data_IF_815284194711
#
_entry.id   IF_815284194711
#
_cell.length_a   1.000
_cell.length_b   1.000
_cell.length_c   1.000
_cell.angle_alpha   90.00
_cell.angle_beta   90.00
_cell.angle_gamma   90.00
#
_symmetry.space_group_name_H-M   'P 1'
#
loop_
_entity.id
_entity.type
_entity.pdbx_description
1 polymer ?
#
# COMPACT_ATOMS: atom_id res chain seq x y z
N UNK A 1 -21.02 42.94 50.48
CA UNK A 1 -21.50 41.66 50.66
C UNK A 1 -22.32 41.01 49.47
N UNK A 2 -21.55 39.92 48.58
CA UNK A 2 -21.90 38.24 48.57
C UNK A 2 -23.10 38.01 47.31
N UNK A 3 -22.67 37.77 46.49
CA UNK A 3 -23.43 36.65 45.88
C UNK A 3 -24.16 37.77 44.26
N UNK A 4 -24.56 37.41 43.10
CA UNK A 4 -24.53 35.88 42.81
C UNK A 4 -24.92 36.06 41.19
N UNK A 5 -24.43 35.50 40.16
CA UNK A 5 -24.52 33.87 39.69
C UNK A 5 -23.98 34.12 38.55
N UNK A 6 -23.05 33.00 37.82
CA UNK A 6 -22.51 32.95 36.58
C UNK A 6 -23.41 32.11 35.78
N UNK A 7 -23.78 32.25 34.21
CA UNK A 7 -24.67 31.86 33.29
C UNK A 7 -23.84 31.77 32.32
N UNK A 8 -22.83 30.26 32.20
CA UNK A 8 -22.02 29.83 31.34
C UNK A 8 -22.92 29.02 30.34
N UNK A 9 -23.19 28.92 29.33
CA UNK A 9 -24.02 28.38 27.97
C UNK A 9 -22.79 27.57 27.50
N UNK A 10 -22.76 26.55 27.65
CA UNK A 10 -22.39 25.46 26.96
C UNK A 10 -23.24 25.25 25.49
N UNK A 11 -22.53 25.68 24.44
CA UNK A 11 -23.21 24.62 23.06
C UNK A 11 -22.52 23.86 23.26
N UNK A 12 -22.78 22.43 23.13
CA UNK A 12 -22.23 20.95 23.06
C UNK A 12 -21.95 21.00 21.29
N UNK A 13 -21.01 21.36 20.62
CA UNK A 13 -20.75 21.07 19.44
C UNK A 13 -20.55 19.44 19.31
N UNK A 14 -21.74 18.14 19.35
CA UNK A 14 -21.18 16.87 18.54
C UNK A 14 -20.75 17.14 17.15
N UNK A 15 -18.70 16.77 17.14
CA UNK A 15 -18.43 16.74 16.24
C UNK A 15 -18.31 15.30 16.13
N UNK A 16 -19.37 15.04 14.71
CA UNK A 16 -19.10 13.71 14.38
C UNK A 16 -17.81 13.33 13.81
N UNK A 17 -17.10 12.45 14.39
CA UNK A 17 -15.44 12.17 14.09
C UNK A 17 -15.95 10.72 12.69
N UNK A 18 -15.75 11.55 11.92
CA UNK A 18 -15.49 10.88 10.39
C UNK A 18 -13.71 10.24 10.50
N UNK A 19 -13.93 8.97 10.73
CA UNK A 19 -12.52 7.91 11.06
C UNK A 19 -11.93 7.95 9.70
N UNK A 20 -11.37 9.11 9.02
CA UNK A 20 -10.19 9.37 8.25
C UNK A 20 -9.13 7.79 8.54
N UNK A 21 -8.76 7.27 7.88
CA UNK A 21 -7.82 6.44 7.66
C UNK A 21 -6.71 7.11 6.88
N UNK A 22 -6.36 7.14 7.99
CA UNK A 22 -4.60 7.95 7.14
C UNK A 22 -3.78 7.02 6.53
N UNK A 23 -4.35 7.14 4.81
CA UNK A 23 -3.14 6.41 4.33
C UNK A 23 -1.56 6.84 4.39
N UNK A 24 -0.62 6.32 4.93
CA UNK A 24 0.46 6.80 4.99
C UNK A 24 1.48 6.48 3.81
N UNK A 25 1.91 7.54 3.68
CA UNK A 25 2.75 7.78 2.38
C UNK A 25 4.37 7.69 2.82
N UNK A 26 4.50 6.07 2.94
CA UNK A 26 5.75 5.64 2.84
C UNK A 26 7.21 6.05 1.83
N UNK A 27 7.64 6.48 1.92
CA UNK A 27 9.09 6.40 0.96
C UNK A 27 9.50 5.04 0.56
N UNK A 28 9.59 5.27 -0.82
CA UNK A 28 10.41 3.29 -1.04
C UNK A 28 11.46 2.48 -0.69
N UNK A 29 12.49 3.19 0.16
CA UNK A 29 13.48 3.12 0.61
C UNK A 29 13.07 2.49 2.79
N UNK A 30 11.77 3.35 2.82
CA UNK A 30 11.33 3.04 3.99
C UNK A 30 10.61 1.59 4.21
N UNK A 31 9.82 1.04 2.90
CA UNK A 31 9.27 0.08 2.43
C UNK A 31 10.39 -1.06 1.85
N UNK A 32 11.49 -1.21 1.55
CA UNK A 32 12.74 -1.88 1.37
C UNK A 32 12.66 -2.69 2.33
N UNK A 33 12.90 -1.96 3.88
CA UNK A 33 13.14 -2.82 5.29
C UNK A 33 11.72 -3.99 5.25
N UNK A 34 10.85 -3.64 4.50
CA UNK A 34 9.55 -4.89 5.22
C UNK A 34 9.01 -5.57 3.70
N UNK A 35 9.03 -5.16 2.59
CA UNK A 35 9.00 -5.77 1.16
C UNK A 35 10.11 -6.18 0.31
N UNK A 36 9.83 -7.24 -0.02
CA UNK A 36 10.93 -7.85 -1.49
C UNK A 36 9.92 -8.17 -2.16
N UNK A 37 9.99 -7.42 -3.32
CA UNK A 37 9.44 -7.80 -4.85
C UNK A 37 10.57 -8.72 -5.44
N UNK A 38 10.13 -9.82 -5.71
CA UNK A 38 10.81 -11.08 -6.65
C UNK A 38 10.06 -10.88 -7.53
N UNK A 39 10.34 -10.83 -9.43
CA UNK A 39 9.05 -11.05 -10.30
C UNK A 39 9.87 -11.33 -11.50
N UNK A 40 9.36 -12.18 -12.42
CA UNK A 40 9.64 -12.26 -13.83
C UNK A 40 8.56 -12.11 -14.86
N UNK A 41 9.26 -12.17 -16.21
CA UNK A 41 8.16 -11.24 -17.37
C UNK A 41 8.55 -12.92 -18.53
N UNK A 42 6.94 -13.39 -18.59
CA UNK A 42 6.70 -14.32 -19.31
C UNK A 42 6.45 -13.54 -20.93
N UNK A 43 7.21 -13.91 -22.16
CA UNK A 43 6.62 -13.72 -23.53
C UNK A 43 5.22 -14.42 -23.73
N UNK A 44 4.36 -13.61 -24.50
CA UNK A 44 2.93 -13.99 -24.68
C UNK A 44 2.58 -13.33 -26.15
N UNK A 45 2.05 -13.95 -27.03
CA UNK A 45 1.52 -13.66 -28.84
C UNK A 45 0.66 -11.71 -28.39
N UNK A 46 0.52 -11.96 -26.96
CA UNK A 46 -1.07 -10.68 -27.46
C UNK A 46 0.27 -9.37 -26.70
N UNK A 47 0.18 -9.95 -25.09
CA UNK A 47 1.14 -9.14 -24.28
C UNK A 47 2.36 -9.79 -23.29
N UNK A 48 3.20 -9.27 -23.03
CA UNK A 48 3.81 -9.93 -22.08
C UNK A 48 3.54 -9.88 -20.83
N UNK A 49 3.23 -11.30 -19.76
CA UNK A 49 3.04 -11.34 -18.57
C UNK A 49 4.31 -11.11 -17.49
N UNK A 50 3.67 -10.05 -16.62
CA UNK A 50 4.69 -10.19 -15.22
C UNK A 50 4.04 -10.64 -14.13
N UNK A 51 4.49 -11.71 -13.51
CA UNK A 51 4.26 -12.39 -12.28
C UNK A 51 5.53 -12.37 -11.66
N UNK A 52 5.11 -12.69 -10.26
CA UNK A 52 6.03 -12.73 -8.88
C UNK A 52 5.29 -12.55 -7.48
N UNK A 53 6.18 -12.47 -6.53
CA UNK A 53 5.89 -12.50 -5.23
C UNK A 53 6.06 -11.26 -4.49
N UNK A 54 5.41 -10.93 -3.55
CA UNK A 54 5.56 -9.90 -2.48
C UNK A 54 5.85 -10.70 -1.19
N UNK A 55 7.47 -10.38 -0.44
CA UNK A 55 7.29 -10.98 0.50
C UNK A 55 7.74 -10.11 1.61
N UNK A 56 6.80 -10.01 2.39
CA UNK A 56 6.55 -9.41 3.97
C UNK A 56 7.51 -10.08 5.33
N UNK A 57 8.45 -8.65 5.11
CA UNK A 57 9.84 -9.30 6.48
C UNK A 57 8.90 -8.96 7.58
N UNK A 58 8.17 -7.81 7.58
CA UNK A 58 7.43 -7.19 9.03
C UNK A 58 7.06 -9.05 9.80
N UNK A 59 7.75 -8.74 11.40
CA UNK A 59 7.27 -10.10 12.36
C UNK A 59 6.47 -10.15 12.73
N UNK A 60 4.97 -9.68 12.60
CA UNK A 60 4.14 -9.56 13.35
C UNK A 60 2.49 -8.74 12.24
N UNK A 61 2.74 -7.87 11.42
CA UNK A 61 1.15 -7.38 10.87
C UNK A 61 1.37 -7.99 9.25
N UNK A 62 0.67 -8.84 8.92
CA UNK A 62 0.18 -8.50 7.33
C UNK A 62 0.06 -7.84 6.65
N UNK A 63 -0.10 -7.35 5.21
CA UNK A 63 -0.16 -6.78 4.52
C UNK A 63 -1.27 -6.59 3.74
N UNK A 64 -2.21 -5.86 4.01
CA UNK A 64 -3.86 -5.61 3.47
C UNK A 64 -3.91 -4.96 2.11
N UNK A 65 -5.09 -5.06 1.24
CA UNK A 65 -5.28 -4.24 -0.06
C UNK A 65 -3.72 -4.15 -0.52
N UNK A 66 -2.93 -4.55 -0.74
CA UNK A 66 -1.79 -4.54 -1.50
C UNK A 66 -1.74 -4.24 -2.98
N UNK A 67 -1.48 -2.99 -3.44
CA UNK A 67 -1.44 -2.92 -4.92
C UNK A 67 0.06 -2.22 -4.95
N UNK A 68 0.53 -2.73 -6.48
CA UNK A 68 1.78 -2.62 -6.96
C UNK A 68 1.95 -1.74 -8.32
N UNK A 69 2.39 -0.41 -7.86
CA UNK A 69 3.18 0.06 -9.51
C UNK A 69 3.93 -0.99 -9.99
N UNK A 70 3.40 -0.80 -11.40
CA UNK A 70 4.86 -0.99 -12.59
C UNK A 70 5.33 -0.34 -13.75
N UNK A 71 6.42 0.04 -13.63
CA UNK A 71 6.73 0.89 -14.85
C UNK A 71 7.23 0.03 -15.90
N UNK A 72 6.88 0.56 -17.08
CA UNK A 72 7.77 -0.18 -18.12
C UNK A 72 8.94 0.75 -18.57
N UNK A 73 10.33 0.12 -18.64
CA UNK A 73 11.29 0.77 -18.83
C UNK A 73 11.83 1.28 -20.20
N UNK A 74 12.47 2.32 -20.89
CA UNK A 74 13.08 1.76 -22.13
C UNK A 74 14.78 1.43 -22.17
N UNK A 75 15.51 1.47 -23.31
CA UNK A 75 17.00 0.92 -22.92
C UNK A 75 17.71 2.29 -22.01
N UNK A 76 17.15 3.10 -21.99
CA UNK A 76 17.95 4.54 -21.14
C UNK A 76 17.60 4.85 -20.04
N UNK A 77 16.42 3.32 -19.12
CA UNK A 77 15.81 3.54 -18.35
C UNK A 77 14.94 4.91 -17.61
N UNK A 78 14.59 5.01 -19.10
CA UNK A 78 13.17 6.19 -18.88
C UNK A 78 11.60 5.76 -19.10
N UNK A 79 11.05 5.79 -18.03
CA UNK A 79 9.61 5.41 -18.36
C UNK A 79 9.07 5.82 -19.50
N UNK A 80 8.35 4.99 -20.32
CA UNK A 80 7.39 4.45 -21.25
C UNK A 80 6.14 4.57 -20.93
N UNK A 81 5.82 4.01 -19.73
CA UNK A 81 4.34 3.71 -19.51
C UNK A 81 4.64 3.39 -17.95
N UNK A 82 3.18 3.25 -17.50
CA UNK A 82 2.82 3.31 -15.78
C UNK A 82 1.62 2.41 -15.69
N UNK A 83 1.50 1.31 -15.19
CA UNK A 83 0.34 0.34 -14.82
C UNK A 83 0.17 -0.04 -13.16
N UNK A 84 -0.72 -0.56 -12.71
CA UNK A 84 -0.65 -0.89 -11.75
C UNK A 84 -1.14 -2.41 -11.65
N UNK A 85 -1.23 -3.16 -10.35
CA UNK A 85 -1.65 -4.76 -10.29
C UNK A 85 -1.86 -4.88 -8.53
N UNK A 86 -2.83 -5.22 -8.47
CA UNK A 86 -3.23 -6.34 -7.15
C UNK A 86 -2.36 -7.03 -6.62
N UNK A 87 -1.65 -7.70 -5.69
CA UNK A 87 -1.56 -8.80 -4.91
C UNK A 87 -2.83 -9.90 -4.11
N UNK A 88 -2.26 -10.95 -4.66
CA UNK A 88 -3.37 -11.67 -4.47
C UNK A 88 -3.86 -11.84 -3.05
N UNK A 89 -4.79 -11.25 -2.66
CA UNK A 89 -5.43 -11.35 -0.94
C UNK A 89 -4.58 -10.41 -0.25
N UNK A 90 -3.81 -11.15 1.19
CA UNK A 90 -2.97 -10.47 1.80
C UNK A 90 -1.73 -11.03 1.64
N UNK A 91 -0.98 -10.19 2.43
CA UNK A 91 0.76 -10.41 2.21
C UNK A 91 0.67 -11.04 3.80
N UNK A 92 1.09 -12.07 4.05
CA UNK A 92 1.15 -12.57 5.58
C UNK A 92 2.50 -12.14 6.14
N UNK A 93 2.48 -11.78 7.48
CA UNK A 93 3.87 -11.38 8.50
C UNK A 93 4.51 -12.78 8.03
N UNK A 94 6.14 -12.74 7.93
CA UNK A 94 7.35 -13.20 7.57
C UNK A 94 6.96 -14.36 6.35
N UNK A 95 5.80 -14.40 5.55
CA UNK A 95 5.54 -15.20 3.88
C UNK A 95 5.09 -14.11 3.15
N UNK A 96 4.56 -14.77 1.76
CA UNK A 96 4.49 -13.95 1.12
C UNK A 96 3.29 -14.33 0.20
N UNK A 97 2.69 -13.66 -0.85
CA UNK A 97 1.69 -13.35 -1.71
C UNK A 97 1.86 -12.87 -3.27
N UNK A 98 1.37 -13.75 -3.80
CA UNK A 98 1.52 -13.68 -5.22
C UNK A 98 0.89 -12.77 -6.26
N UNK A 99 1.31 -12.48 -7.52
CA UNK A 99 0.97 -11.15 -8.18
C UNK A 99 0.63 -11.72 -9.80
N UNK A 100 0.33 -11.45 -10.25
CA UNK A 100 0.16 -11.44 -12.12
C UNK A 100 -0.04 -10.37 -12.89
N UNK A 101 0.10 -9.79 -13.61
CA UNK A 101 -0.95 -9.15 -15.04
C UNK A 101 0.00 -9.08 -15.94
N UNK A 102 -0.76 -8.78 -17.41
CA UNK A 102 -0.67 -8.49 -18.50
C UNK A 102 0.67 -7.08 -18.58
N UNK A 103 1.50 -6.44 -19.52
CA UNK A 103 2.22 -5.48 -19.34
C UNK A 103 2.53 -5.03 -20.60
N UNK A 104 2.80 -3.59 -21.18
CA UNK A 104 2.96 -3.72 -22.04
C UNK A 104 4.49 -3.71 -22.34
N UNK A 105 4.66 -4.06 -23.59
CA UNK A 105 6.04 -4.49 -24.04
C UNK A 105 7.02 -3.02 -23.55
N UNK A 106 7.84 -3.15 -22.62
CA UNK A 106 8.84 -2.54 -22.46
C UNK A 106 10.29 -3.11 -22.46
N UNK A 107 11.38 -2.52 -22.73
CA UNK A 107 12.85 -3.07 -22.69
C UNK A 107 13.46 -3.22 -21.14
N UNK A 108 12.97 -2.96 -20.12
CA UNK A 108 12.90 -3.93 -18.55
C UNK A 108 11.65 -3.09 -18.31
N UNK A 109 11.27 -4.02 -16.58
CA UNK A 109 10.35 -3.18 -15.92
C UNK A 109 11.31 -2.80 -14.32
N UNK A 110 10.30 -1.88 -13.98
CA UNK A 110 10.50 -1.67 -11.85
C UNK A 110 8.89 -1.59 -11.54
N UNK A 111 9.00 -2.16 -10.70
CA UNK A 111 8.13 -2.82 -9.73
C UNK A 111 8.23 -2.11 -8.10
N UNK A 112 7.31 -2.00 -7.76
CA UNK A 112 7.50 -0.99 -6.07
C UNK A 112 5.91 -1.29 -5.79
N UNK A 113 6.02 -0.93 -4.03
CA UNK A 113 4.52 -0.70 -3.81
C UNK A 113 4.02 0.24 -3.35
N UNK A 114 3.02 0.67 -4.33
CA UNK A 114 1.98 1.64 -4.63
C UNK A 114 1.14 2.09 -3.38
N UNK A 115 0.45 1.33 -2.82
CA UNK A 115 -0.56 1.30 -1.24
C UNK A 115 -0.63 -0.15 -0.98
N UNK A 116 -0.66 0.22 0.32
CA UNK A 116 -1.02 -1.54 1.22
C UNK A 116 -1.74 -0.46 2.51
N UNK A 117 -2.51 -1.62 3.28
CA UNK A 117 -2.46 -1.10 4.59
C UNK A 117 -2.05 -2.21 5.36
N UNK A 118 -1.40 -1.86 6.88
CA UNK A 118 -1.15 -2.75 7.61
C UNK A 118 -2.07 -3.67 8.79
N UNK A 119 -2.40 -4.51 8.15
CA UNK A 119 -3.50 -5.79 9.04
C UNK A 119 -2.69 -5.27 10.84
N UNK A 120 -3.97 -5.64 11.82
CA UNK A 120 -3.58 -5.34 12.99
C UNK A 120 -3.67 -4.40 13.83
N UNK A 121 -4.75 -3.25 13.37
CA UNK A 121 -4.75 -2.29 14.32
C UNK A 121 -6.22 -2.09 14.35
N UNK A 122 -6.67 -3.07 15.44
CA UNK A 122 -7.74 -3.44 16.20
C UNK A 122 -8.03 -3.67 17.57
N UNK A 123 -6.70 -3.49 18.26
CA UNK A 123 -6.57 -2.75 19.66
C UNK A 123 -6.93 -1.75 20.02
N UNK A 124 -7.75 -1.35 20.06
CA UNK A 124 -7.82 0.02 21.58
C UNK A 124 -7.94 -0.51 22.71
N UNK A 125 -7.05 -0.34 23.62
CA UNK A 125 -6.74 -0.14 24.97
C UNK A 125 -7.77 0.54 26.03
N UNK A 126 -9.12 -0.41 26.14
CA UNK A 126 -9.82 0.18 26.83
C UNK A 126 -9.00 0.36 28.58
#
# INVERSE_FOLDING_TARGET
>A
MRGARLALVLAAVVLLATDSAVAANYAQETLDRYFRIEYQVAQSASHPVLSGYVYNMHPGNPAERMQLSIEGLDAAGKVVGTSSTWVLGSVPAGNRAYFTTAVMPAASYRVQVLFFDWGGRGGASN
#
